data_IF_758433764469
#
_entry.id   IF_758433764469
#
_cell.length_a   1.000
_cell.length_b   1.000
_cell.length_c   1.000
_cell.angle_alpha   90.00
_cell.angle_beta   90.00
_cell.angle_gamma   90.00
#
_symmetry.space_group_name_H-M   'P 1'
#
loop_
_entity.id
_entity.type
_entity.pdbx_description
1 polymer ?
#
# COMPACT_ATOMS: atom_id res chain seq x y z
N UNK A 1 -14.50 8.83 -3.05
CA UNK A 1 -13.82 9.71 -2.71
C UNK A 1 -12.55 9.20 -2.60
N UNK A 2 -11.70 8.76 -1.14
CA UNK A 2 -10.32 8.65 -0.50
C UNK A 2 -9.74 7.75 -1.31
N UNK A 3 -10.18 6.49 -2.00
CA UNK A 3 -10.01 5.58 -2.50
C UNK A 3 -9.79 5.59 -3.98
N UNK A 4 -10.98 5.97 -4.45
CA UNK A 4 -11.40 6.74 -5.95
C UNK A 4 -10.20 7.22 -6.18
N UNK A 5 -9.66 8.45 -5.65
CA UNK A 5 -8.55 9.70 -6.06
C UNK A 5 -7.24 8.71 -5.74
N UNK A 6 -6.98 8.36 -4.52
CA UNK A 6 -5.93 7.38 -4.48
C UNK A 6 -5.65 6.44 -5.74
N UNK A 7 -6.50 5.90 -6.06
CA UNK A 7 -6.39 4.78 -7.35
C UNK A 7 -6.19 5.73 -8.65
N UNK A 8 -6.78 6.79 -8.95
CA UNK A 8 -6.45 7.39 -9.92
C UNK A 8 -4.97 8.14 -10.11
N UNK A 9 -4.21 8.82 -9.20
CA UNK A 9 -3.35 8.97 -8.89
C UNK A 9 -1.73 7.51 -8.81
N UNK A 10 -2.41 6.35 -8.77
CA UNK A 10 -1.91 5.47 -8.75
C UNK A 10 -0.74 4.84 -7.30
N UNK A 11 -1.16 5.82 -5.90
CA UNK A 11 -0.69 5.55 -4.99
C UNK A 11 -0.64 4.12 -4.75
N UNK A 12 -0.01 4.04 -3.88
CA UNK A 12 0.75 2.98 -3.45
C UNK A 12 0.51 2.59 -1.69
N UNK A 13 0.14 3.67 -0.99
CA UNK A 13 -0.38 3.32 -0.11
C UNK A 13 -1.32 5.23 0.33
N UNK A 14 -2.08 5.02 0.95
CA UNK A 14 -2.95 6.17 1.87
C UNK A 14 -2.52 5.94 3.49
N UNK A 15 -2.30 6.98 3.33
CA UNK A 15 -2.04 7.18 5.29
C UNK A 15 -2.69 8.28 5.77
N UNK A 16 -3.79 8.13 7.03
CA UNK A 16 -5.08 8.83 7.71
C UNK A 16 -3.92 9.03 9.18
N UNK A 17 -3.83 10.20 9.30
CA UNK A 17 -3.02 10.37 10.46
C UNK A 17 -3.69 11.60 11.24
N UNK A 18 -3.81 10.97 12.52
CA UNK A 18 -4.69 11.94 13.43
C UNK A 18 -3.58 12.84 14.04
N UNK A 19 -3.77 14.77 14.31
CA UNK A 19 -2.79 15.21 14.64
C UNK A 19 -3.60 16.21 15.82
N UNK A 20 -2.84 17.16 16.25
CA UNK A 20 -3.21 17.61 17.40
C UNK A 20 -4.59 19.02 17.14
N UNK A 21 -4.89 19.43 15.65
CA UNK A 21 -5.53 20.26 15.69
C UNK A 21 -6.75 19.53 14.00
N UNK A 22 -5.76 18.75 13.12
CA UNK A 22 -6.69 18.11 12.14
C UNK A 22 -6.25 16.82 11.83
N UNK A 23 -6.63 16.30 11.12
CA UNK A 23 -6.21 15.08 10.76
C UNK A 23 -5.41 15.07 9.28
N UNK A 24 -4.03 14.69 8.82
CA UNK A 24 -4.09 14.59 7.98
C UNK A 24 -3.80 13.08 6.63
N UNK A 25 -4.44 13.81 5.31
CA UNK A 25 -4.29 12.50 4.22
C UNK A 25 -3.51 12.61 3.69
N UNK A 26 -2.72 11.34 3.60
CA UNK A 26 -1.48 11.86 2.75
C UNK A 26 -1.34 10.30 1.80
N UNK A 27 -1.08 10.67 0.80
CA UNK A 27 -0.87 9.44 -0.41
C UNK A 27 0.61 9.20 -0.65
N UNK A 28 1.09 7.79 -1.09
CA UNK A 28 2.47 7.52 -1.41
C UNK A 28 2.42 7.01 -2.84
N UNK A 29 3.15 8.56 -3.69
CA UNK A 29 2.79 8.05 -5.11
C UNK A 29 4.30 7.97 -5.50
N UNK A 30 4.67 7.84 -6.39
CA UNK A 30 6.14 6.92 -6.93
C UNK A 30 7.25 7.14 -5.73
N UNK A 31 6.82 6.41 -5.03
CA UNK A 31 7.57 6.35 -3.39
C UNK A 31 7.36 7.47 -2.54
N UNK A 32 6.88 8.37 -2.56
CA UNK A 32 6.89 10.21 -1.95
C UNK A 32 5.84 10.11 -1.70
N UNK A 33 5.58 10.56 -0.33
CA UNK A 33 4.80 10.83 0.79
C UNK A 33 3.87 11.97 0.29
N UNK A 34 2.91 12.26 -0.63
CA UNK A 34 2.25 13.76 -0.41
C UNK A 34 1.19 14.03 0.48
N UNK A 35 1.35 15.45 1.20
CA UNK A 35 0.10 15.63 1.68
C UNK A 35 -1.02 15.80 0.15
N UNK A 36 -2.07 15.24 0.92
CA UNK A 36 -3.12 15.33 -0.14
C UNK A 36 -4.91 16.13 0.33
N UNK A 37 -4.96 15.93 1.36
CA UNK A 37 -6.14 16.89 2.28
C UNK A 37 -5.56 16.83 3.81
N UNK A 38 -6.52 17.97 4.57
CA UNK A 38 -6.59 18.34 5.72
C UNK A 38 -8.09 17.90 6.17
N UNK A 39 -8.45 17.27 7.12
CA UNK A 39 -9.74 17.26 7.50
C UNK A 39 -10.11 17.73 9.05
N UNK A 40 -10.67 18.22 9.69
CA UNK A 40 -10.84 18.67 10.90
C UNK A 40 -11.04 17.24 11.61
N UNK A 41 -10.17 17.81 13.09
CA UNK A 41 -9.86 16.44 13.36
C UNK A 41 -11.51 15.51 14.31
N UNK A 42 -12.13 16.22 14.38
CA UNK A 42 -13.90 15.78 14.78
C UNK A 42 -14.41 14.58 13.83
N UNK A 43 -13.79 15.32 12.56
CA UNK A 43 -14.44 13.64 11.41
C UNK A 43 -13.23 12.37 11.75
N UNK A 44 -12.24 12.15 12.35
CA UNK A 44 -11.25 11.49 12.23
C UNK A 44 -11.82 10.10 12.98
N UNK A 45 -12.84 10.45 13.64
CA UNK A 45 -13.16 9.05 14.42
C UNK A 45 -14.04 8.25 13.69
N UNK A 46 -15.32 9.15 13.04
CA UNK A 46 -16.01 8.58 12.29
C UNK A 46 -15.27 7.40 11.16
N UNK A 47 -14.38 8.48 10.38
CA UNK A 47 -13.46 7.91 9.44
C UNK A 47 -12.81 6.39 9.83
N UNK A 48 -11.90 6.90 11.23
CA UNK A 48 -11.49 5.47 11.62
C UNK A 48 -12.46 4.31 11.89
N UNK A 49 -13.76 4.48 12.36
CA UNK A 49 -14.79 3.61 12.36
C UNK A 49 -15.28 3.06 11.38
N UNK A 50 -15.21 4.11 10.27
CA UNK A 50 -16.44 3.74 8.60
C UNK A 50 -14.69 2.77 8.05
N UNK A 51 -13.40 2.66 8.30
CA UNK A 51 -12.60 1.97 7.45
C UNK A 51 -12.17 0.51 8.25
N UNK A 52 -12.57 0.89 9.74
CA UNK A 52 -12.68 -0.38 10.26
C UNK A 52 -13.61 -1.41 9.92
N UNK A 53 -14.98 -0.99 9.84
CA UNK A 53 -16.12 -1.61 9.61
C UNK A 53 -16.03 -2.33 7.70
N UNK A 54 -15.25 -1.84 7.26
CA UNK A 54 -14.89 -2.01 5.97
C UNK A 54 -14.18 -3.23 5.45
N UNK A 55 -12.88 -3.40 6.83
CA UNK A 55 -11.72 -4.44 6.69
C UNK A 55 -12.03 -5.08 7.92
N UNK A 56 -13.71 -5.42 8.50
CA UNK A 56 -14.12 -5.95 9.25
C UNK A 56 -12.96 -6.47 10.67
N UNK A 57 -12.33 -5.14 10.99
CA UNK A 57 -11.67 -5.37 12.58
C UNK A 57 -12.86 -4.53 13.52
N UNK A 58 -12.30 -4.49 14.70
CA UNK A 58 -12.85 -4.41 16.41
C UNK A 58 -13.23 -3.30 16.22
N UNK A 59 -14.27 -2.22 16.15
CA UNK A 59 -14.03 -1.23 16.37
C UNK A 59 -14.60 -0.31 18.09
N UNK A 60 -14.49 -1.38 18.68
CA UNK A 60 -14.72 -1.23 20.30
C UNK A 60 -13.05 -1.13 20.56
N UNK A 61 -12.27 -1.87 20.01
CA UNK A 61 -10.77 -1.87 20.45
C UNK A 61 -9.99 -1.12 19.84
N UNK A 62 -9.21 -0.13 20.40
CA UNK A 62 -8.33 0.96 20.56
C UNK A 62 -7.07 1.15 20.94
N UNK A 63 -6.72 0.01 21.49
CA UNK A 63 -5.27 0.14 22.40
C UNK A 63 -4.75 -1.00 21.92
N UNK A 64 -4.79 -1.63 20.91
CA UNK A 64 -3.85 -2.29 20.04
C UNK A 64 -4.02 -2.40 18.62
N UNK A 65 -3.10 -2.94 18.24
CA UNK A 65 -2.56 -2.61 16.56
C UNK A 65 -3.80 -3.79 16.19
N UNK A 66 -4.36 -3.65 14.79
CA UNK A 66 -5.26 -3.81 14.00
C UNK A 66 -4.85 -4.11 12.71
N UNK A 67 -4.64 -5.14 12.05
CA UNK A 67 -4.33 -5.67 10.45
C UNK A 67 -6.02 -6.29 9.89
N UNK A 68 -6.10 -6.14 8.86
CA UNK A 68 -7.50 -6.36 8.13
C UNK A 68 -7.19 -6.33 6.31
N UNK A 69 -8.37 -6.35 5.99
CA UNK A 69 -8.11 -6.57 4.40
C UNK A 69 -9.50 -5.76 3.96
N UNK A 70 -10.17 -5.29 2.57
CA UNK A 70 -10.63 -5.06 2.00
C UNK A 70 -11.18 -5.70 0.62
N UNK A 71 -12.25 -6.61 0.44
CA UNK A 71 -12.00 -6.85 -1.04
C UNK A 71 -13.14 -5.68 -1.28
N UNK A 72 -12.59 -5.32 -2.51
CA UNK A 72 -13.37 -4.70 -3.82
C UNK A 72 -14.13 -5.59 -4.73
N UNK A 73 -15.22 -5.30 -4.87
CA UNK A 73 -16.19 -6.46 -5.79
C UNK A 73 -16.16 -6.01 -7.23
N UNK A 74 -15.57 -4.64 -7.53
CA UNK A 74 -15.69 -4.13 -9.08
C UNK A 74 -14.52 -4.37 -9.78
N UNK A 75 -14.70 -5.02 -10.29
CA UNK A 75 -13.67 -4.79 -11.83
C UNK A 75 -11.98 -4.87 -12.14
N UNK A 76 -11.80 -4.44 -11.21
CA UNK A 76 -10.29 -5.02 -10.60
C UNK A 76 -9.87 -5.29 -9.70
N UNK A 77 -9.49 -6.28 -8.92
CA UNK A 77 -9.62 -6.91 -7.93
C UNK A 77 -7.99 -6.26 -7.29
N UNK A 78 -8.55 -5.30 -6.80
CA UNK A 78 -7.50 -4.44 -5.84
C UNK A 78 -7.69 -4.83 -4.34
N UNK A 79 -6.61 -5.94 -4.18
CA UNK A 79 -6.40 -6.52 -2.51
C UNK A 79 -6.18 -4.98 -1.64
N UNK A 80 -6.72 -4.88 -1.03
CA UNK A 80 -6.55 -3.67 -0.10
C UNK A 80 -6.32 -4.17 1.22
N UNK A 81 -5.40 -4.00 1.94
CA UNK A 81 -4.55 -4.07 2.62
C UNK A 81 -4.26 -3.14 3.95
N UNK A 82 -5.66 -3.15 5.12
CA UNK A 82 -5.43 -2.03 6.34
C UNK A 82 -5.13 -2.15 7.51
N UNK A 83 -3.73 -1.36 8.13
CA UNK A 83 -3.62 -1.83 9.51
C UNK A 83 -3.73 -0.16 10.35
N UNK A 84 -4.11 -0.41 11.40
CA UNK A 84 -4.71 0.61 12.36
C UNK A 84 -3.40 0.88 13.49
N UNK A 85 -3.03 1.59 14.04
CA UNK A 85 -2.31 1.67 14.95
C UNK A 85 -2.66 2.98 16.00
N UNK A 86 -3.20 2.46 17.55
CA UNK A 86 -2.60 3.87 18.28
C UNK A 86 -1.74 4.23 18.28
N UNK A 87 -2.28 5.93 18.28
CA UNK A 87 -1.19 7.14 18.85
C UNK A 87 -1.94 8.18 19.86
N UNK A 88 -0.89 8.88 19.89
CA UNK A 88 -1.73 10.21 21.00
C UNK A 88 -2.70 10.79 20.57
N UNK A 89 -2.82 10.95 19.48
CA UNK A 89 -4.11 11.98 19.27
C UNK A 89 -5.54 11.12 18.58
N UNK A 90 -5.30 9.79 18.48
CA UNK A 90 -5.82 8.83 17.91
C UNK A 90 -5.64 7.74 17.43
N UNK A 91 -6.60 6.99 16.26
CA UNK A 91 -5.96 6.01 15.37
C UNK A 91 -5.64 5.99 14.54
N UNK A 92 -3.89 6.13 14.10
CA UNK A 92 -3.57 6.27 12.69
C UNK A 92 -3.79 5.09 11.44
N UNK A 93 -4.21 5.05 10.50
CA UNK A 93 -4.56 4.35 9.20
C UNK A 93 -3.68 4.25 8.47
N UNK A 94 -2.98 3.00 7.83
CA UNK A 94 -2.38 2.87 6.89
C UNK A 94 -3.09 2.11 6.28
N UNK A 95 -3.47 2.47 4.55
CA UNK A 95 -3.74 1.18 3.85
C UNK A 95 -2.89 1.34 2.37
N UNK A 96 -2.82 -0.07 1.86
CA UNK A 96 -1.78 -0.55 1.10
C UNK A 96 -3.20 -1.18 -0.16
N UNK A 97 -2.84 0.11 -1.06
CA UNK A 97 -3.54 -1.02 -2.50
C UNK A 97 -2.78 -1.39 -3.26
N UNK A 98 -2.89 -3.16 -2.71
CA UNK A 98 -2.16 -3.86 -4.42
C UNK A 98 -3.07 -4.22 -5.64
N UNK A 99 -2.50 -3.93 -6.68
CA UNK A 99 -3.11 -3.83 -7.60
C UNK A 99 -2.83 -5.19 -8.07
N UNK A 100 -3.51 -5.92 -7.97
CA UNK A 100 -3.44 -7.94 -8.74
C UNK A 100 -3.61 -7.14 -10.52
N UNK A 101 -2.66 -7.42 -11.22
CA UNK A 101 -2.04 -7.21 -12.16
C UNK A 101 -1.20 -6.26 -12.85
N UNK A 102 -0.10 -6.00 -12.13
CA UNK A 102 1.07 -5.38 -12.99
C UNK A 102 1.16 -6.91 -13.62
N UNK A 103 1.11 -7.18 -15.16
CA UNK A 103 1.66 -8.03 -15.68
C UNK A 103 3.07 -8.30 -15.31
N UNK A 104 3.04 -9.83 -15.17
CA UNK A 104 4.34 -9.89 -14.90
C UNK A 104 5.75 -9.83 -15.83
N UNK A 105 6.56 -8.97 -16.08
CA UNK A 105 7.18 -8.74 -16.73
C UNK A 105 8.02 -9.51 -17.42
N UNK A 106 8.24 -9.60 -18.19
CA UNK A 106 9.29 -11.07 -19.10
C UNK A 106 10.39 -10.10 -18.30
N UNK A 107 11.82 -11.27 -18.64
CA UNK A 107 12.99 -10.69 -18.23
C UNK A 107 13.26 -9.22 -19.31
N UNK A 108 12.53 -9.54 -20.43
CA UNK A 108 13.25 -8.72 -21.50
C UNK A 108 12.70 -6.87 -21.65
N UNK A 109 11.30 -7.08 -20.36
CA UNK A 109 10.80 -5.77 -19.58
C UNK A 109 11.26 -5.54 -18.78
N UNK A 110 12.46 -5.67 -18.19
CA UNK A 110 12.95 -5.35 -16.84
C UNK A 110 14.25 -4.59 -16.94
N UNK A 111 14.36 -3.85 -18.08
CA UNK A 111 15.27 -2.81 -18.72
C UNK A 111 16.75 -3.45 -18.74
N UNK A 112 17.03 -4.28 -17.98
CA UNK A 112 18.65 -4.79 -18.82
C UNK A 112 18.93 -4.39 -19.68
N UNK A 113 20.78 -4.12 -19.81
CA UNK A 113 21.50 -4.32 -20.86
C UNK A 113 21.44 -5.39 -21.53
N UNK A 114 21.71 -5.97 -22.77
CA UNK A 114 21.46 -7.32 -23.39
C UNK A 114 22.50 -7.67 -22.95
N UNK A 115 23.37 -7.45 -22.93
CA UNK A 115 24.70 -8.37 -22.11
C UNK A 115 24.24 -9.16 -21.00
N UNK A 116 23.55 -8.11 -19.31
CA UNK A 116 23.14 -8.53 -18.77
C UNK A 116 22.08 -9.37 -18.40
N UNK A 117 21.26 -9.10 -19.83
CA UNK A 117 19.95 -10.16 -19.80
C UNK A 117 19.83 -11.30 -19.86
N UNK A 118 21.00 -11.44 -20.95
CA UNK A 118 21.70 -12.90 -21.92
C UNK A 118 22.16 -13.71 -20.32
N UNK A 119 23.25 -13.32 -19.35
CA UNK A 119 23.96 -13.75 -18.70
C UNK A 119 22.64 -14.26 -17.66
N UNK A 120 21.56 -13.16 -16.98
CA UNK A 120 21.00 -13.46 -16.43
C UNK A 120 19.76 -14.80 -16.67
N UNK A 121 19.68 -15.07 -17.58
CA UNK A 121 18.72 -16.01 -18.72
C UNK A 121 19.51 -16.85 -18.51
N UNK A 122 20.57 -17.37 -18.90
CA UNK A 122 21.60 -18.04 -18.73
C UNK A 122 21.52 -18.65 -17.41
N UNK A 123 21.60 -18.23 -16.56
CA UNK A 123 21.71 -18.93 -14.88
C UNK A 123 20.89 -18.84 -14.65
N UNK A 124 19.57 -18.64 -14.91
CA UNK A 124 17.98 -19.22 -14.38
C UNK A 124 17.82 -20.39 -15.02
N UNK A 125 18.06 -20.72 -15.90
CA UNK A 125 18.26 -22.09 -16.74
C UNK A 125 19.25 -23.36 -16.49
N UNK A 126 19.50 -22.60 -15.23
CA UNK A 126 20.96 -24.06 -14.95
C UNK A 126 20.28 -24.48 -14.05
N UNK A 127 20.15 -26.73 -14.10
CA UNK A 127 19.36 -27.29 -13.27
C UNK A 127 19.58 -27.16 -11.90
N UNK A 128 20.83 -26.48 -11.75
CA UNK A 128 20.91 -26.58 -9.85
C UNK A 128 21.93 -25.15 -9.68
N UNK A 129 21.73 -24.56 -8.70
CA UNK A 129 22.26 -23.03 -8.34
C UNK A 129 21.20 -22.58 -7.58
N UNK A 130 21.91 -21.15 -7.06
CA UNK A 130 21.01 -20.14 -6.53
C UNK A 130 21.48 -18.77 -7.01
N UNK A 131 20.05 -18.22 -7.15
CA UNK A 131 20.28 -16.99 -7.59
C UNK A 131 19.78 -15.88 -6.32
N UNK A 132 20.64 -14.72 -6.04
CA UNK A 132 19.70 -13.72 -5.15
C UNK A 132 19.25 -12.38 -5.51
N UNK A 133 18.53 -11.72 -5.52
CA UNK A 133 17.86 -10.65 -5.90
C UNK A 133 17.87 -9.70 -4.82
N UNK A 134 18.93 -9.05 -4.58
CA UNK A 134 19.24 -8.11 -3.18
C UNK A 134 18.60 -6.70 -3.34
N UNK A 135 18.38 -6.19 -2.52
CA UNK A 135 17.88 -4.78 -2.69
C UNK A 135 16.82 -4.23 -1.48
N UNK A 136 16.57 -2.50 -0.88
CA UNK A 136 15.91 -2.48 -0.05
C UNK A 136 13.89 -3.00 -0.19
N UNK A 137 13.58 -2.39 0.49
CA UNK A 137 11.70 -2.46 0.37
C UNK A 137 11.87 -1.60 -0.52
N UNK A 138 10.44 -1.85 -1.60
CA UNK A 138 9.64 -1.11 -3.04
C UNK A 138 11.06 -1.12 -3.65
N UNK A 139 12.19 -1.76 -4.11
CA UNK A 139 13.32 -1.68 -5.38
C UNK A 139 12.89 -2.69 -6.65
N UNK A 140 11.62 -3.29 -6.28
CA UNK A 140 11.78 -4.22 -7.81
C UNK A 140 11.82 -5.42 -7.74
N UNK A 141 12.14 -6.17 -6.54
CA UNK A 141 12.66 -7.49 -6.18
C UNK A 141 12.10 -8.63 -6.42
#
# INVERSE_FOLDING_TARGET
>A
MIFEEAAKLDASDIHIEPGRAATRVRYRVDGLLKEHLEIPGWMHESLVVRIKVLARLDISERRIPQDGHITAEESNRIDIRVSVLPTRWGEKIVIRLLRRGRSLMTLSQLGFQPAIGERLHAMIRRTQGMVLAVGPTGSGK
#
